data_IF_210045661989
#
_entry.id   IF_210045661989
#
_cell.length_a   1.000
_cell.length_b   1.000
_cell.length_c   1.000
_cell.angle_alpha   90.00
_cell.angle_beta   90.00
_cell.angle_gamma   90.00
#
_symmetry.space_group_name_H-M   'P 1'
#
loop_
_entity.id
_entity.type
_entity.pdbx_description
1 polymer ?
#
# COMPACT_ATOMS: atom_id res chain seq x y z
N UNK A 1 -37.01 25.45 26.15
CA UNK A 1 -36.87 25.02 24.85
C UNK A 1 -35.93 24.08 24.71
N UNK A 2 -36.05 22.76 24.58
CA UNK A 2 -35.40 21.39 24.69
C UNK A 2 -34.25 21.76 23.10
N UNK A 3 -32.95 22.52 23.92
CA UNK A 3 -32.14 21.94 22.52
C UNK A 3 -32.53 20.67 21.76
N UNK A 4 -32.56 20.68 20.67
CA UNK A 4 -32.23 19.51 19.72
C UNK A 4 -30.92 18.94 19.85
N UNK A 5 -30.66 17.74 20.43
CA UNK A 5 -29.36 16.90 20.48
C UNK A 5 -29.14 17.25 18.38
N UNK A 6 -27.61 17.26 18.46
CA UNK A 6 -26.59 17.43 17.06
C UNK A 6 -26.99 16.18 17.26
N UNK A 7 -26.91 15.83 15.94
CA UNK A 7 -26.52 14.05 15.69
C UNK A 7 -24.87 13.87 15.95
N UNK A 8 -24.05 15.23 15.69
CA UNK A 8 -22.88 15.08 15.74
C UNK A 8 -21.99 14.13 17.51
N UNK A 9 -23.54 14.84 18.33
CA UNK A 9 -23.06 14.27 19.62
C UNK A 9 -23.50 13.19 19.83
N UNK A 10 -23.36 12.10 18.58
CA UNK A 10 -23.71 10.87 19.19
C UNK A 10 -21.93 10.22 18.13
N UNK A 11 -21.16 11.09 17.85
CA UNK A 11 -19.89 10.39 17.62
C UNK A 11 -18.93 10.80 18.57
N UNK A 12 -17.98 9.40 18.41
CA UNK A 12 -16.54 9.49 18.91
C UNK A 12 -15.96 11.09 18.72
N UNK A 13 -14.94 11.51 19.72
CA UNK A 13 -13.99 12.71 19.45
C UNK A 13 -13.64 12.74 18.26
N UNK A 14 -12.76 11.28 17.96
CA UNK A 14 -12.12 10.89 16.58
C UNK A 14 -12.83 11.43 15.44
N UNK A 15 -13.79 10.61 15.34
CA UNK A 15 -14.97 10.37 14.33
C UNK A 15 -15.21 12.47 13.88
N UNK A 16 -15.69 13.10 15.45
CA UNK A 16 -15.63 14.27 15.36
C UNK A 16 -14.57 15.10 14.42
N UNK A 17 -13.65 14.79 14.50
CA UNK A 17 -12.04 15.72 14.33
C UNK A 17 -11.92 14.96 12.78
N UNK A 18 -12.35 13.90 12.22
CA UNK A 18 -12.34 13.63 10.84
C UNK A 18 -13.39 14.13 10.15
N UNK A 19 -14.59 13.99 10.61
CA UNK A 19 -15.43 14.81 10.01
C UNK A 19 -14.78 16.53 9.87
N UNK A 20 -14.32 16.93 10.90
CA UNK A 20 -14.12 18.60 10.49
C UNK A 20 -12.38 18.37 9.51
N UNK A 21 -11.73 17.89 9.51
CA UNK A 21 -10.92 17.19 8.62
C UNK A 21 -11.83 17.20 7.15
N UNK A 22 -12.37 16.79 6.85
CA UNK A 22 -13.14 16.35 5.56
C UNK A 22 -13.99 17.40 5.11
N UNK A 23 -14.59 18.02 6.40
CA UNK A 23 -15.20 19.57 5.76
C UNK A 23 -14.21 20.71 5.72
N UNK A 24 -13.37 20.66 6.24
CA UNK A 24 -12.23 21.48 5.86
C UNK A 24 -11.63 21.40 4.40
N UNK A 25 -11.27 20.45 4.20
CA UNK A 25 -11.13 19.79 3.07
C UNK A 25 -11.90 20.59 1.87
N UNK A 26 -13.15 20.07 2.09
CA UNK A 26 -14.02 20.19 1.13
C UNK A 26 -14.42 21.96 0.74
N UNK A 27 -13.87 22.68 1.78
CA UNK A 27 -13.84 24.18 1.37
C UNK A 27 -13.38 24.96 0.22
N UNK A 28 -12.42 24.22 -0.41
CA UNK A 28 -11.80 24.35 -1.37
C UNK A 28 -12.66 24.24 -2.99
N UNK A 29 -13.87 23.81 -2.80
CA UNK A 29 -15.02 23.97 -3.46
C UNK A 29 -16.43 24.73 -2.89
N UNK A 30 -15.93 25.89 -2.23
CA UNK A 30 -16.55 26.86 -1.64
C UNK A 30 -18.12 27.30 -2.55
N UNK A 31 -17.17 28.15 -3.80
CA UNK A 31 -18.05 28.26 -4.89
C UNK A 31 -19.23 27.16 -5.61
N UNK A 32 -19.37 26.06 -5.30
CA UNK A 32 -19.62 25.10 -5.57
C UNK A 32 -21.06 24.94 -5.05
N UNK A 33 -20.81 24.86 -3.38
CA UNK A 33 -21.97 23.92 -2.38
C UNK A 33 -22.63 25.68 -1.97
N UNK A 34 -21.87 26.45 -1.56
CA UNK A 34 -22.85 27.78 -1.85
C UNK A 34 -23.80 28.08 -2.91
N UNK A 35 -23.69 28.00 -4.14
CA UNK A 35 -24.27 28.37 -5.05
C UNK A 35 -25.42 27.27 -5.98
N UNK A 36 -25.15 26.23 -4.91
CA UNK A 36 -26.42 24.80 -4.82
C UNK A 36 -27.71 25.27 -4.20
N UNK A 37 -29.02 24.57 -4.30
CA UNK A 37 -29.93 24.75 -3.90
C UNK A 37 -30.09 23.73 -2.42
N UNK A 38 -29.41 22.89 -2.56
CA UNK A 38 -28.62 22.03 -1.21
C UNK A 38 -27.38 22.30 -0.98
N UNK A 39 -27.41 22.83 -0.52
CA UNK A 39 -25.99 23.48 0.51
C UNK A 39 -25.33 21.87 0.98
N UNK A 40 -25.63 21.12 1.61
CA UNK A 40 -25.68 20.17 2.53
C UNK A 40 -25.15 19.38 1.65
N UNK A 41 -25.35 18.52 0.77
CA UNK A 41 -25.23 17.59 -0.29
C UNK A 41 -24.44 17.99 -0.88
N UNK A 42 -24.27 19.73 -1.66
CA UNK A 42 -23.05 20.00 -2.30
C UNK A 42 -21.94 19.93 -1.60
N UNK A 43 -21.77 20.15 -0.15
CA UNK A 43 -20.96 20.12 0.38
C UNK A 43 -20.28 18.35 0.91
N UNK A 44 -21.37 18.00 1.23
CA UNK A 44 -21.21 16.30 1.35
C UNK A 44 -20.00 15.84 -0.42
N UNK A 45 -20.95 16.02 -1.21
CA UNK A 45 -19.92 15.66 -2.69
C UNK A 45 -18.97 16.15 -2.73
N UNK A 46 -18.64 17.24 -1.95
CA UNK A 46 -17.45 18.03 -2.37
C UNK A 46 -16.25 17.38 -1.64
N UNK A 47 -16.87 17.26 -0.11
CA UNK A 47 -15.74 15.96 0.71
C UNK A 47 -15.56 14.77 0.02
N UNK A 48 -16.86 14.73 -0.76
CA UNK A 48 -16.49 13.03 -1.21
C UNK A 48 -15.80 13.05 -2.46
N UNK A 49 -15.46 13.91 -3.40
CA UNK A 49 -14.04 14.52 -4.04
C UNK A 49 -13.14 14.35 -3.73
N UNK A 50 -12.52 15.22 -2.57
CA UNK A 50 -11.54 15.47 -1.71
C UNK A 50 -11.23 13.77 -1.71
N UNK A 51 -12.07 13.39 -1.07
CA UNK A 51 -11.19 11.74 -0.37
C UNK A 51 -11.38 10.94 -1.21
N UNK A 52 -11.87 10.96 -2.42
CA UNK A 52 -11.40 9.99 -3.99
C UNK A 52 -10.28 10.52 -4.47
N UNK A 53 -9.34 11.97 -4.35
CA UNK A 53 -8.24 12.35 -4.37
C UNK A 53 -7.85 11.71 -3.43
N UNK A 54 -7.65 11.70 -2.14
CA UNK A 54 -6.46 11.15 -1.41
C UNK A 54 -6.06 9.36 -1.57
N UNK A 55 -7.57 8.86 -1.87
CA UNK A 55 -7.54 7.10 -1.89
C UNK A 55 -6.67 7.51 -3.64
N UNK A 56 -7.32 8.22 -4.26
CA UNK A 56 -6.23 7.80 -5.61
C UNK A 56 -4.70 8.01 -5.97
N UNK A 57 -4.24 9.35 -4.55
CA UNK A 57 -2.45 9.72 -4.17
C UNK A 57 -2.44 8.58 -3.27
N UNK A 58 -3.15 8.21 -2.50
CA UNK A 58 -2.33 7.00 -1.95
C UNK A 58 -2.18 5.27 -2.71
N UNK A 59 -2.86 4.99 -3.83
CA UNK A 59 -2.94 4.08 -4.89
C UNK A 59 -1.71 4.84 -5.41
N UNK A 60 -1.73 5.63 -5.69
CA UNK A 60 -0.38 5.94 -6.43
C UNK A 60 0.96 5.59 -5.73
N UNK A 61 0.97 6.23 -5.16
CA UNK A 61 1.74 5.93 -3.83
C UNK A 61 2.33 4.37 -3.59
N UNK A 62 1.46 3.83 -3.02
CA UNK A 62 1.40 2.10 -3.30
C UNK A 62 1.92 1.25 -4.48
N UNK A 63 1.08 1.86 -5.43
CA UNK A 63 1.58 1.07 -6.81
C UNK A 63 3.11 1.62 -7.08
N UNK A 64 4.11 2.75 -6.88
CA UNK A 64 5.25 3.34 -6.95
C UNK A 64 5.97 2.24 -5.64
N UNK A 65 5.64 1.08 -5.02
CA UNK A 65 6.61 0.68 -3.87
C UNK A 65 6.77 -0.61 -4.71
N UNK A 66 5.86 -1.09 -5.81
CA UNK A 66 5.63 -2.90 -5.85
C UNK A 66 6.61 -3.02 -6.82
N UNK A 67 6.96 -2.17 -7.05
CA UNK A 67 8.41 -2.36 -7.95
C UNK A 67 9.87 -2.21 -7.48
N UNK A 68 9.96 -1.80 -6.13
CA UNK A 68 11.03 -1.46 -5.30
C UNK A 68 10.86 -2.89 -4.34
N UNK A 69 9.73 -3.32 -3.88
CA UNK A 69 9.50 -4.39 -3.32
C UNK A 69 9.77 -5.75 -3.95
N UNK A 70 9.31 -6.02 -5.48
CA UNK A 70 10.10 -6.70 -6.19
C UNK A 70 11.75 -6.87 -6.15
N UNK A 71 12.23 -5.65 -6.85
CA UNK A 71 13.69 -5.94 -6.29
C UNK A 71 14.33 -6.68 -4.83
N UNK A 72 13.67 -5.70 -4.17
CA UNK A 72 14.41 -6.36 -2.70
C UNK A 72 13.81 -7.88 -2.73
N UNK A 73 12.85 -8.77 -3.30
CA UNK A 73 12.95 -9.75 -2.95
C UNK A 73 13.70 -10.81 -4.47
N UNK A 74 13.73 -10.49 -5.61
CA UNK A 74 14.87 -10.35 -6.18
C UNK A 74 16.25 -10.74 -5.34
N UNK A 75 16.73 -9.61 -5.26
CA UNK A 75 17.92 -9.38 -4.69
C UNK A 75 17.73 -10.93 -3.28
N UNK A 76 16.81 -10.86 -2.52
CA UNK A 76 16.71 -11.91 -1.67
C UNK A 76 17.23 -13.33 -2.12
N UNK A 77 16.33 -13.59 -3.28
CA UNK A 77 16.23 -14.69 -3.81
C UNK A 77 17.80 -15.12 -4.37
N UNK A 78 18.31 -14.12 -5.16
CA UNK A 78 19.96 -14.33 -5.88
C UNK A 78 21.07 -14.44 -4.65
N UNK A 79 20.79 -13.36 -3.57
CA UNK A 79 21.68 -13.96 -2.35
C UNK A 79 20.81 -15.11 -1.87
N UNK A 80 19.82 -15.95 -1.68
CA UNK A 80 19.67 -17.15 -0.98
C UNK A 80 20.61 -18.19 -1.73
N UNK A 81 20.10 -18.19 -3.43
CA UNK A 81 20.99 -19.09 -4.13
C UNK A 81 22.48 -18.84 -3.98
N UNK A 82 22.49 -17.82 -4.19
CA UNK A 82 24.67 -17.62 -3.75
C UNK A 82 24.87 -18.47 -2.72
N UNK A 83 24.42 -18.51 -1.42
CA UNK A 83 24.60 -19.05 -0.36
C UNK A 83 24.34 -20.90 -0.03
N UNK A 84 23.55 -21.41 -0.84
CA UNK A 84 23.37 -22.46 -1.33
C UNK A 84 24.50 -23.16 -2.18
N UNK A 85 24.65 -22.43 -3.24
CA UNK A 85 25.42 -22.47 -4.31
C UNK A 85 26.74 -22.71 -3.48
N UNK A 86 27.35 -21.83 -2.76
CA UNK A 86 28.48 -21.70 -1.61
C UNK A 86 28.41 -23.35 -1.07
N UNK A 87 27.32 -23.67 -0.19
CA UNK A 87 26.88 -24.83 0.97
C UNK A 87 27.39 -26.20 -0.02
N UNK A 88 26.83 -26.25 -0.80
CA UNK A 88 26.77 -27.27 -1.53
C UNK A 88 28.32 -27.69 -2.48
N UNK A 89 28.11 -26.90 -3.05
CA UNK A 89 30.04 -26.79 -3.73
C UNK A 89 30.69 -27.01 -2.91
N UNK A 90 30.68 -26.59 -1.24
CA UNK A 90 31.52 -26.86 -0.15
C UNK A 90 31.91 -28.48 0.02
N UNK A 91 30.46 -28.45 -0.03
CA UNK A 91 30.24 -29.88 0.37
C UNK A 91 30.54 -31.14 -0.68
N UNK A 92 30.07 -30.95 -1.55
CA UNK A 92 30.10 -32.48 -2.78
C UNK A 92 31.50 -32.21 -3.17
N UNK A 93 31.99 -30.52 -3.58
CA UNK A 93 33.67 -30.01 -3.98
C UNK A 93 33.77 -30.94 -5.60
N UNK A 94 32.81 -30.82 -6.88
CA UNK A 94 32.53 -30.96 -8.00
C UNK A 94 34.22 -30.75 -8.93
N UNK A 95 34.23 -32.24 -9.27
CA UNK A 95 35.99 -31.88 -10.16
C UNK A 95 35.85 -32.23 -11.22
N UNK A 96 34.48 -32.66 -12.03
CA UNK A 96 34.68 -33.16 -13.22
C UNK A 96 32.98 -32.49 -14.06
N UNK A 97 32.69 -32.59 -14.78
CA UNK A 97 31.59 -31.55 -15.75
C UNK A 97 30.44 -31.96 -15.21
N UNK A 98 30.24 -33.66 -15.14
CA UNK A 98 28.81 -33.98 -14.68
C UNK A 98 28.87 -34.12 -13.35
N UNK A 99 29.63 -33.71 -12.51
CA UNK A 99 29.41 -33.37 -10.65
C UNK A 99 29.16 -31.79 -10.61
N UNK A 100 29.59 -31.26 -11.62
CA UNK A 100 29.24 -29.95 -11.60
C UNK A 100 27.72 -29.51 -12.17
N UNK A 101 27.57 -30.22 -12.96
CA UNK A 101 26.10 -30.46 -13.56
C UNK A 101 25.34 -30.76 -12.50
N UNK A 102 25.25 -31.59 -11.89
CA UNK A 102 24.68 -32.14 -10.63
C UNK A 102 25.12 -31.92 -9.46
N UNK A 103 25.16 -30.86 -9.26
CA UNK A 103 25.65 -29.90 -8.35
C UNK A 103 24.34 -28.97 -8.55
N UNK A 104 24.53 -28.37 -9.67
CA UNK A 104 24.00 -27.31 -10.29
C UNK A 104 22.31 -27.51 -9.86
N UNK A 105 21.92 -28.67 -10.77
CA UNK A 105 20.32 -29.78 -10.37
C UNK A 105 20.11 -29.70 -8.84
N UNK A 106 21.07 -30.13 -7.97
CA UNK A 106 20.89 -29.79 -6.59
C UNK A 106 20.65 -28.31 -6.34
N UNK A 107 21.15 -27.69 -6.38
CA UNK A 107 21.28 -26.14 -5.99
C UNK A 107 19.92 -25.70 -6.51
N UNK A 108 19.35 -25.93 -7.80
CA UNK A 108 18.12 -25.81 -8.17
C UNK A 108 16.60 -26.14 -7.18
N UNK A 109 16.81 -27.72 -7.36
CA UNK A 109 16.34 -28.23 -6.35
C UNK A 109 15.78 -27.61 -5.10
N UNK A 110 17.05 -26.89 -4.29
CA UNK A 110 16.87 -26.58 -2.97
C UNK A 110 16.34 -25.32 -3.28
N UNK A 111 16.05 -24.37 -4.17
CA UNK A 111 15.90 -23.13 -4.38
C UNK A 111 14.55 -23.00 -4.76
N UNK A 112 13.77 -24.48 -4.73
CA UNK A 112 12.49 -24.98 -5.33
C UNK A 112 11.79 -25.50 -3.56
N UNK A 113 11.96 -25.43 -2.26
CA UNK A 113 12.11 -25.60 -1.31
C UNK A 113 11.91 -24.36 -0.44
#
# INVERSE_FOLDING_TARGET
MAEKESWKDFLTDDARETLEGLLAAARKHRGAYEQSDDKKVALLWSALIEMKKELEELKAHTCKLDEPFKAIVEVGESEKKKAIERLVTQIIKPVDQDSQEATQKLVDSLMDF
#
